data_IF_414442935415
#
_entry.id   IF_414442935415
#
_cell.length_a   1.000
_cell.length_b   1.000
_cell.length_c   1.000
_cell.angle_alpha   90.00
_cell.angle_beta   90.00
_cell.angle_gamma   90.00
#
_symmetry.space_group_name_H-M   'P 1'
#
loop_
_entity.id
_entity.type
_entity.pdbx_description
1 polymer ?
#
# COMPACT_ATOMS: atom_id res chain seq x y z
N UNK A 1 -9.50 1.99 -26.25
CA UNK A 1 -8.74 2.02 -25.25
C UNK A 1 -7.16 2.65 -25.29
N UNK A 2 -6.37 1.90 -26.21
CA UNK A 2 -5.05 2.73 -26.48
C UNK A 2 -4.68 4.09 -26.77
N UNK A 3 -5.85 5.17 -27.17
CA UNK A 3 -5.48 6.17 -27.10
C UNK A 3 -5.78 7.26 -25.37
N UNK A 4 -6.28 6.93 -24.53
CA UNK A 4 -6.08 7.15 -22.93
C UNK A 4 -4.97 7.34 -22.72
N UNK A 5 -4.40 5.85 -22.79
CA UNK A 5 -2.89 5.59 -22.56
C UNK A 5 -1.98 6.11 -22.85
N UNK A 6 -1.79 6.43 -24.43
CA UNK A 6 -1.10 7.23 -24.90
C UNK A 6 -0.88 8.63 -24.49
N UNK A 7 -2.40 8.86 -24.66
CA UNK A 7 -2.50 10.72 -23.97
C UNK A 7 -1.65 10.74 -22.66
N UNK A 8 -2.25 9.64 -21.58
CA UNK A 8 -1.30 10.16 -20.20
C UNK A 8 -0.13 9.79 -20.29
N UNK A 9 0.81 9.18 -21.48
CA UNK A 9 2.48 9.38 -21.56
C UNK A 9 2.45 10.68 -21.61
N UNK A 10 2.05 10.55 -22.86
CA UNK A 10 2.12 12.25 -23.67
C UNK A 10 1.95 13.05 -23.09
N UNK A 11 1.10 13.40 -21.66
CA UNK A 11 1.25 14.72 -20.92
C UNK A 11 2.35 14.36 -19.80
N UNK A 12 2.57 13.00 -19.16
CA UNK A 12 4.09 12.90 -18.90
C UNK A 12 4.73 13.76 -18.95
N UNK A 13 4.99 13.17 -20.61
CA UNK A 13 6.10 13.43 -21.19
C UNK A 13 6.32 15.26 -21.46
N UNK A 14 5.37 15.38 -21.40
CA UNK A 14 5.26 17.26 -21.83
C UNK A 14 5.64 17.84 -20.79
N UNK A 15 5.17 17.50 -19.68
CA UNK A 15 5.59 17.89 -18.48
C UNK A 15 7.03 18.04 -17.99
N UNK A 16 7.68 16.60 -18.00
CA UNK A 16 8.75 16.07 -17.62
C UNK A 16 9.99 17.05 -18.62
N UNK A 17 9.49 17.52 -19.84
CA UNK A 17 10.53 18.15 -20.60
C UNK A 17 10.86 19.95 -19.80
N UNK A 18 9.99 19.80 -18.97
CA UNK A 18 10.31 21.42 -18.58
C UNK A 18 11.02 21.06 -16.75
N UNK A 19 11.54 19.80 -17.09
CA UNK A 19 12.00 19.78 -15.38
C UNK A 19 11.16 19.29 -14.41
N UNK A 20 9.95 19.32 -14.73
CA UNK A 20 8.49 18.73 -13.24
C UNK A 20 8.51 17.20 -13.83
N UNK A 21 8.37 16.59 -12.37
CA UNK A 21 7.14 15.50 -12.50
C UNK A 21 6.06 15.40 -12.66
N UNK A 22 5.27 14.82 -12.79
CA UNK A 22 3.64 14.63 -13.60
C UNK A 22 3.24 13.94 -12.18
N UNK A 23 2.44 14.96 -10.93
CA UNK A 23 2.23 14.21 -9.91
C UNK A 23 0.81 13.56 -9.85
N UNK A 24 0.01 14.39 -10.53
CA UNK A 24 -1.69 13.50 -10.80
C UNK A 24 -2.46 13.96 -12.17
N UNK A 25 -2.65 12.72 -12.36
CA UNK A 25 -3.48 11.71 -11.77
C UNK A 25 -1.81 10.86 -11.53
N UNK A 26 -1.62 9.80 -11.12
CA UNK A 26 -0.59 8.92 -11.30
C UNK A 26 -1.12 7.79 -11.83
N UNK A 27 -0.28 7.60 -12.80
CA UNK A 27 -0.60 6.19 -13.42
C UNK A 27 -0.29 4.59 -12.52
N UNK A 28 -0.93 3.77 -12.50
CA UNK A 28 -0.46 2.38 -12.70
C UNK A 28 -1.12 1.67 -13.34
N UNK A 29 -0.05 1.00 -13.74
CA UNK A 29 0.47 -0.23 -14.73
C UNK A 29 0.16 -1.86 -14.36
N UNK A 30 -1.19 -2.33 -14.69
CA UNK A 30 -0.72 -3.64 -14.06
C UNK A 30 0.05 -4.81 -15.01
N UNK A 31 1.13 -5.45 -14.10
CA UNK A 31 2.10 -6.18 -15.04
C UNK A 31 1.47 -7.91 -14.79
N UNK A 32 0.89 -8.12 -15.75
CA UNK A 32 0.18 -9.43 -15.84
C UNK A 32 1.53 -10.70 -16.56
N UNK A 33 0.86 -11.67 -16.48
CA UNK A 33 1.84 -12.77 -17.38
C UNK A 33 2.08 -12.28 -18.58
N UNK A 34 1.36 -12.19 -19.70
CA UNK A 34 1.24 -11.46 -20.75
C UNK A 34 1.71 -10.10 -21.02
N UNK A 35 2.73 -9.93 -20.27
CA UNK A 35 2.86 -8.17 -19.98
C UNK A 35 4.02 -8.25 -20.67
N UNK A 36 4.47 -7.59 -22.26
CA UNK A 36 5.25 -7.44 -23.29
C UNK A 36 6.58 -7.04 -23.02
N UNK A 37 7.39 -7.55 -22.26
CA UNK A 37 8.65 -7.42 -21.60
C UNK A 37 9.89 -6.84 -23.10
N UNK A 38 9.62 -7.20 -24.15
CA UNK A 38 10.12 -6.63 -25.68
C UNK A 38 10.70 -4.79 -25.44
N UNK A 39 11.88 -4.86 -25.83
CA UNK A 39 12.83 -3.54 -26.08
C UNK A 39 12.13 -2.74 -26.70
N UNK A 40 10.88 -2.35 -27.02
CA UNK A 40 10.08 -1.31 -27.28
C UNK A 40 10.53 0.03 -27.20
N UNK A 41 10.51 0.83 -28.00
CA UNK A 41 10.73 2.27 -27.28
C UNK A 41 9.49 2.75 -25.98
N UNK A 42 8.61 2.27 -26.10
CA UNK A 42 7.76 2.89 -25.24
C UNK A 42 8.03 2.24 -24.10
N UNK A 43 8.44 1.07 -23.80
CA UNK A 43 8.82 0.28 -22.93
C UNK A 43 10.23 0.60 -21.92
N UNK A 44 10.86 0.98 -23.05
CA UNK A 44 12.30 1.99 -22.55
C UNK A 44 11.79 2.86 -21.71
N UNK A 45 10.61 3.99 -22.46
CA UNK A 45 10.57 5.11 -22.26
C UNK A 45 9.63 4.86 -20.99
N UNK A 46 8.86 4.17 -20.63
CA UNK A 46 8.17 3.90 -19.48
C UNK A 46 9.40 3.40 -18.53
N UNK A 47 10.32 2.56 -18.16
CA UNK A 47 10.80 2.12 -17.27
C UNK A 47 12.28 3.50 -16.95
N UNK A 48 12.39 3.95 -18.07
CA UNK A 48 13.49 5.51 -17.91
C UNK A 48 12.47 5.94 -16.45
N UNK A 49 11.37 6.48 -17.44
CA UNK A 49 10.54 7.45 -16.83
C UNK A 49 10.19 6.92 -15.22
N UNK A 50 10.29 5.69 -14.49
CA UNK A 50 9.82 4.81 -13.67
C UNK A 50 11.23 5.12 -12.90
N UNK A 51 12.20 5.10 -13.71
CA UNK A 51 13.61 4.90 -12.73
C UNK A 51 13.96 6.16 -12.35
N UNK A 52 13.66 7.42 -13.19
CA UNK A 52 14.10 8.65 -13.11
C UNK A 52 13.12 9.64 -11.61
N UNK A 53 11.81 9.06 -11.89
CA UNK A 53 10.77 10.12 -11.43
C UNK A 53 10.20 9.43 -10.28
N UNK A 54 10.13 7.98 -10.08
CA UNK A 54 9.51 7.06 -9.63
C UNK A 54 7.63 7.13 -9.66
N UNK A 55 7.63 7.29 -11.23
CA UNK A 55 5.86 7.47 -11.23
C UNK A 55 6.23 7.09 -13.22
N UNK A 56 5.48 5.94 -13.71
CA UNK A 56 4.33 5.58 -12.94
C UNK A 56 4.51 4.66 -12.04
N UNK A 57 3.54 3.96 -10.88
CA UNK A 57 3.45 2.54 -10.36
C UNK A 57 2.88 1.38 -10.86
N UNK A 58 3.79 0.32 -10.29
CA UNK A 58 3.29 -0.86 -10.93
C UNK A 58 2.56 -1.94 -10.35
N UNK A 59 1.78 -2.45 -10.31
CA UNK A 59 0.61 -3.76 -9.74
C UNK A 59 0.94 -5.03 -10.20
N UNK A 60 2.10 -5.80 -9.80
CA UNK A 60 2.43 -6.62 -10.03
C UNK A 60 1.51 -8.09 -10.09
N UNK A 61 0.97 -8.52 -10.66
CA UNK A 61 0.07 -10.42 -10.90
C UNK A 61 0.55 -11.16 -11.07
N UNK A 62 2.19 -11.36 -11.71
CA UNK A 62 2.92 -12.55 -12.33
C UNK A 62 2.79 -13.85 -11.39
N UNK A 63 3.02 -13.35 -9.79
CA UNK A 63 3.06 -14.12 -8.76
C UNK A 63 2.19 -14.04 -8.09
N UNK A 64 0.68 -13.51 -8.61
CA UNK A 64 -0.64 -13.37 -7.48
C UNK A 64 -1.40 -14.14 -8.58
N UNK A 65 -1.90 -14.70 -7.42
CA UNK A 65 -3.52 -15.47 -7.52
C UNK A 65 -4.83 -14.55 -7.64
N UNK A 66 -4.64 -13.54 -7.51
CA UNK A 66 -5.39 -12.28 -7.85
C UNK A 66 -5.55 -11.50 -9.51
N UNK A 67 -6.75 -11.81 -10.23
CA UNK A 67 -6.88 -10.71 -11.07
C UNK A 67 -7.25 -9.52 -11.11
N UNK A 68 -6.49 -8.52 -12.07
CA UNK A 68 -6.92 -7.45 -12.11
C UNK A 68 -8.13 -6.85 -11.79
N UNK A 69 -8.95 -7.45 -12.43
CA UNK A 69 -10.29 -7.18 -12.08
C UNK A 69 -11.28 -7.61 -10.79
N UNK A 70 -10.43 -8.76 -9.63
CA UNK A 70 -10.83 -8.66 -8.76
C UNK A 70 -10.33 -7.89 -8.01
N UNK A 71 -9.34 -6.68 -8.33
CA UNK A 71 -8.90 -5.48 -6.73
C UNK A 71 -9.41 -4.44 -7.10
N UNK A 72 -9.54 -3.76 -6.03
CA UNK A 72 -9.83 -2.15 -6.00
C UNK A 72 -8.51 -1.67 -5.48
N UNK A 73 -7.83 -0.69 -5.90
CA UNK A 73 -6.74 0.03 -5.58
C UNK A 73 -7.31 1.30 -4.51
N UNK A 74 -6.93 1.78 -3.30
CA UNK A 74 -7.50 2.93 -2.73
C UNK A 74 -6.31 3.76 -2.97
N UNK A 75 -6.37 5.20 -3.02
CA UNK A 75 -5.23 6.24 -3.20
C UNK A 75 -4.04 6.00 -2.98
N UNK A 76 -3.61 4.90 -1.82
CA UNK A 76 -2.25 4.64 -1.89
C UNK A 76 -1.89 3.43 -2.40
N UNK A 77 -2.60 2.98 -3.68
CA UNK A 77 -2.25 1.55 -4.39
C UNK A 77 -2.62 0.65 -2.94
N UNK A 78 -2.89 0.22 -2.17
CA UNK A 78 -3.68 -0.72 -1.23
C UNK A 78 -4.41 -1.46 -1.92
N UNK A 79 -3.93 -2.74 -2.38
CA UNK A 79 -4.54 -3.71 -2.90
C UNK A 79 -5.87 -4.43 -1.93
N UNK A 80 -7.27 -4.27 -2.50
CA UNK A 80 -8.11 -4.74 -1.69
C UNK A 80 -8.57 -6.00 -2.21
N UNK A 81 -8.33 -7.14 -1.48
CA UNK A 81 -9.54 -8.70 -2.43
C UNK A 81 -10.49 -8.44 -2.05
N UNK A 82 -11.03 -8.23 -2.93
CA UNK A 82 -12.98 -8.48 -3.54
C UNK A 82 -13.29 -9.79 -2.91
N UNK A 83 -12.26 -10.88 -3.85
CA UNK A 83 -12.84 -12.59 -3.46
C UNK A 83 -13.62 -12.68 -1.92
N UNK A 84 -12.59 -12.21 -0.67
CA UNK A 84 -12.93 -12.22 0.65
C UNK A 84 -14.05 -11.73 0.78
N UNK A 85 -14.11 -10.44 0.61
CA UNK A 85 -15.58 -9.32 0.55
C UNK A 85 -16.61 -10.11 0.13
N UNK A 86 -16.30 -10.55 -1.11
CA UNK A 86 -18.09 -11.33 -1.58
C UNK A 86 -18.14 -12.29 -1.01
N UNK A 87 -17.28 -13.20 -0.50
CA UNK A 87 -17.61 -14.19 0.71
C UNK A 87 -18.24 -14.12 1.72
N UNK A 88 -17.54 -13.08 2.34
CA UNK A 88 -18.69 -12.44 3.87
C UNK A 88 -19.57 -11.78 3.62
N UNK A 89 -19.98 -11.13 2.16
CA UNK A 89 -21.18 -10.64 2.11
C UNK A 89 -22.74 -11.48 1.27
N UNK A 90 -22.16 -12.72 1.53
CA UNK A 90 -23.13 -13.72 0.47
C UNK A 90 -23.72 -13.35 -0.84
N UNK A 91 -22.55 -12.80 -1.51
CA UNK A 91 -22.84 -12.61 -2.67
C UNK A 91 -23.31 -11.55 -3.08
N UNK A 92 -24.19 -10.53 -2.77
CA UNK A 92 -24.67 -9.55 -2.84
C UNK A 92 -24.12 -8.74 -3.76
N UNK A 93 -24.66 -8.32 -4.98
CA UNK A 93 -24.40 -6.65 -5.71
C UNK A 93 -24.25 -6.07 -5.31
N UNK A 94 -22.49 -5.24 -5.40
CA UNK A 94 -22.34 -4.36 -4.47
C UNK A 94 -21.15 -4.33 -3.41
N UNK A 95 -21.08 -5.27 -2.75
CA UNK A 95 -20.08 -5.58 -1.67
C UNK A 95 -18.97 -4.79 -1.74
N UNK A 96 -18.36 -4.84 -3.01
CA UNK A 96 -17.22 -4.61 -3.10
C UNK A 96 -17.10 -2.79 -3.34
N UNK A 97 -18.39 -2.30 -3.48
CA UNK A 97 -18.59 -0.89 -4.11
C UNK A 97 -18.59 -0.16 -2.79
N UNK A 98 -18.63 -0.40 -1.46
CA UNK A 98 -19.09 0.28 -0.25
C UNK A 98 -17.63 0.16 0.38
N UNK A 99 -16.10 -0.39 0.40
CA UNK A 99 -15.09 -0.41 1.30
C UNK A 99 -14.68 1.30 0.75
N UNK A 100 -13.35 1.39 2.06
CA UNK A 100 -12.76 2.41 2.48
C UNK A 100 -11.84 1.81 3.13
N UNK A 101 -11.43 3.19 3.59
CA UNK A 101 -10.27 3.12 5.00
C UNK A 101 -10.81 4.18 6.19
N UNK A 102 -11.42 3.73 7.18
CA UNK A 102 -11.21 4.34 8.52
C UNK A 102 -9.84 4.75 8.80
N UNK A 103 -8.65 4.64 8.39
CA UNK A 103 -7.54 5.11 8.93
C UNK A 103 -6.40 4.41 8.66
N UNK A 104 -5.16 5.15 8.63
CA UNK A 104 -4.03 4.45 8.31
C UNK A 104 -2.79 4.85 9.61
N UNK A 105 -2.03 4.38 10.39
CA UNK A 105 -1.29 4.60 10.95
C UNK A 105 0.28 3.72 10.42
N UNK A 106 1.20 4.77 10.25
CA UNK A 106 2.67 4.16 9.38
C UNK A 106 3.45 4.19 10.63
N UNK A 107 4.24 3.15 11.29
CA UNK A 107 5.15 2.62 11.92
C UNK A 107 6.51 3.40 11.34
N UNK A 108 7.29 4.38 12.10
CA UNK A 108 8.67 4.69 11.72
C UNK A 108 9.85 3.64 12.37
N UNK A 109 10.22 2.93 11.38
CA UNK A 109 10.72 1.69 11.32
C UNK A 109 12.21 1.69 11.37
N UNK A 110 12.85 3.22 10.68
CA UNK A 110 14.31 3.66 11.03
C UNK A 110 14.57 3.96 12.85
N UNK A 111 13.61 4.82 13.17
CA UNK A 111 13.54 5.15 14.70
C UNK A 111 13.38 4.06 15.23
N UNK A 112 13.46 3.24 14.98
CA UNK A 112 12.92 1.71 15.75
C UNK A 112 14.18 1.06 15.68
N UNK A 113 14.81 0.85 15.11
CA UNK A 113 16.35 0.50 14.76
C UNK A 113 17.63 1.80 14.95
N UNK A 114 17.45 2.74 15.12
CA UNK A 114 18.64 3.36 15.52
C UNK A 114 18.32 3.36 17.04
N UNK A 115 16.97 3.23 17.91
CA UNK A 115 16.95 3.58 18.88
C UNK A 115 17.24 1.70 19.81
N UNK A 116 17.44 0.80 18.65
CA UNK A 116 17.84 -0.68 19.07
C UNK A 116 18.65 -1.00 19.44
N UNK A 117 19.29 -2.07 20.69
CA UNK A 117 20.10 -2.06 20.73
C UNK A 117 20.88 -3.19 19.81
N UNK A 118 20.11 -4.24 19.69
CA UNK A 118 20.05 -5.90 18.77
C UNK A 118 18.46 -6.06 18.21
N UNK A 119 18.46 -7.00 17.64
CA UNK A 119 17.21 -7.86 17.08
C UNK A 119 16.07 -7.98 17.55
N UNK A 120 16.27 -8.30 19.31
CA UNK A 120 15.45 -8.80 20.00
C UNK A 120 14.69 -7.28 20.68
N UNK A 121 15.74 -6.79 21.16
CA UNK A 121 14.66 -4.96 21.20
C UNK A 121 14.20 -4.62 20.08
N UNK A 122 15.03 -4.71 18.44
CA UNK A 122 13.98 -4.00 17.41
C UNK A 122 12.36 -4.84 17.71
N UNK A 123 12.54 -6.25 17.65
CA UNK A 123 10.96 -6.58 17.36
C UNK A 123 10.55 -6.17 18.84
N UNK A 124 10.80 -6.59 19.88
CA UNK A 124 9.52 -6.02 21.35
C UNK A 124 9.40 -4.53 20.86
N UNK A 125 10.45 -3.71 20.76
CA UNK A 125 9.98 -2.21 20.17
C UNK A 125 8.83 -2.00 19.34
N UNK A 126 8.86 -2.61 18.08
CA UNK A 126 8.13 -2.81 17.09
C UNK A 126 6.79 -3.61 17.15
N UNK A 127 6.84 -4.48 17.82
CA UNK A 127 5.43 -5.42 18.96
C UNK A 127 4.67 -3.83 19.60
N UNK A 128 5.11 -3.18 20.44
CA UNK A 128 4.78 -2.36 20.90
C UNK A 128 4.25 -1.48 21.00
N UNK A 129 4.75 -0.51 19.65
CA UNK A 129 4.22 0.33 18.03
C UNK A 129 3.14 -0.11 17.38
N UNK A 130 3.24 -1.43 17.36
CA UNK A 130 1.97 -2.29 16.44
C UNK A 130 0.81 -2.16 17.57
N UNK A 131 1.06 -2.36 18.93
CA UNK A 131 -0.43 -2.78 20.29
C UNK A 131 -0.94 -1.11 19.94
N UNK A 132 -0.07 -0.14 19.89
CA UNK A 132 -0.20 1.25 19.83
C UNK A 132 -1.67 1.83 19.10
N UNK A 133 -0.41 1.03 17.84
CA UNK A 133 -1.45 1.89 16.22
C UNK A 133 -2.60 0.64 16.46
N UNK A 134 -2.73 -0.67 16.67
CA UNK A 134 -4.14 -1.10 16.59
C UNK A 134 -5.03 -0.39 17.58
N UNK A 135 -4.52 -0.24 18.80
CA UNK A 135 -5.51 0.06 19.63
C UNK A 135 -5.95 1.73 18.89
N UNK A 136 -5.30 2.51 18.51
CA UNK A 136 -5.47 3.73 18.09
C UNK A 136 -6.21 3.61 17.15
N UNK A 137 -6.22 3.00 15.80
CA UNK A 137 -7.47 2.79 14.98
C UNK A 137 -8.81 1.60 15.49
N UNK A 138 -8.71 0.78 16.69
CA UNK A 138 -9.73 0.29 17.14
C UNK A 138 -10.48 1.41 17.53
N UNK A 139 -10.28 2.45 19.06
CA UNK A 139 -10.92 3.77 19.46
C UNK A 139 -11.03 4.53 17.95
N UNK A 140 -10.41 5.45 16.78
CA UNK A 140 -11.02 5.85 16.18
C UNK A 140 -11.98 5.10 15.79
N UNK A 141 -12.27 3.48 15.25
CA UNK A 141 -13.51 2.98 14.69
C UNK A 141 -14.43 3.24 15.05
N UNK A 142 -14.97 3.01 16.91
CA UNK A 142 -15.69 3.33 17.80
C UNK A 142 -16.35 4.68 17.14
N UNK A 143 -15.26 5.48 17.42
CA UNK A 143 -15.49 7.10 18.09
C UNK A 143 -16.31 7.53 16.54
N UNK A 144 -16.01 7.15 15.44
CA UNK A 144 -16.37 7.57 13.72
C UNK A 144 -17.78 6.77 13.61
N UNK A 145 -17.78 5.39 14.17
CA UNK A 145 -18.92 4.42 13.81
C UNK A 145 -20.31 5.60 14.84
N UNK A 146 -19.77 5.86 16.20
CA UNK A 146 -20.51 6.43 16.87
C UNK A 146 -21.27 8.13 15.93
N UNK A 147 -20.50 8.43 15.81
CA UNK A 147 -20.77 9.57 14.85
C UNK A 147 -21.51 9.66 13.48
N UNK A 148 -21.03 8.13 12.70
CA UNK A 148 -22.28 8.30 12.05
C UNK A 148 -23.52 7.66 12.38
N UNK A 149 -23.54 7.14 13.71
CA UNK A 149 -25.27 6.77 14.12
C UNK A 149 -25.95 7.99 14.72
N UNK A 150 -25.58 9.16 14.78
CA UNK A 150 -25.50 10.36 15.85
C UNK A 150 -25.98 11.20 14.66
N UNK A 151 -25.57 10.42 13.16
CA UNK A 151 -25.98 10.97 12.06
C UNK A 151 -25.03 12.41 11.44
N UNK A 152 -23.90 12.68 12.15
CA UNK A 152 -22.57 13.64 11.50
C UNK A 152 -22.28 13.61 10.60
N UNK A 153 -22.17 12.13 10.08
CA UNK A 153 -21.96 11.83 8.11
C UNK A 153 -23.37 11.49 7.67
N UNK A 154 -23.99 12.60 7.35
CA UNK A 154 -25.01 11.79 6.43
C UNK A 154 -25.16 11.48 5.61
N UNK A 155 -24.15 11.76 4.38
CA UNK A 155 -24.08 11.41 3.16
C UNK A 155 -23.26 10.24 3.14
N UNK A 156 -22.41 10.40 4.08
CA UNK A 156 -21.66 8.49 4.30
C UNK A 156 -22.89 7.46 4.91
N UNK A 157 -23.97 8.04 5.40
CA UNK A 157 -24.48 7.32 6.02
C UNK A 157 -25.70 6.49 4.92
N UNK A 158 -26.05 7.85 4.36
CA UNK A 158 -26.96 7.64 3.15
C UNK A 158 -26.37 6.68 2.02
N UNK A 159 -25.04 6.98 1.57
CA UNK A 159 -23.81 5.83 0.59
C UNK A 159 -23.60 4.90 1.19
N UNK A 160 -22.92 4.58 2.55
CA UNK A 160 -22.25 3.54 2.48
C UNK A 160 -22.96 3.08 3.85
N UNK A 161 -24.02 3.38 4.47
CA UNK A 161 -24.71 2.62 5.35
C UNK A 161 -23.88 2.21 6.68
N UNK A 162 -22.80 1.75 6.68
CA UNK A 162 -21.70 1.45 7.94
C UNK A 162 -20.37 1.27 7.42
N UNK A 163 -19.56 1.60 8.32
CA UNK A 163 -17.89 1.53 8.55
C UNK A 163 -17.12 -0.42 8.31
N UNK A 164 -18.14 -1.26 8.57
CA UNK A 164 -18.41 -2.43 8.33
C UNK A 164 -16.89 -3.06 7.20
N UNK A 165 -17.29 -2.85 5.68
CA UNK A 165 -16.71 -3.22 5.16
C UNK A 165 -14.88 -2.19 4.52
N UNK A 166 -15.19 -1.47 5.78
CA UNK A 166 -13.99 -0.77 5.87
C UNK A 166 -12.31 -0.64 6.69
N UNK A 167 -11.29 -0.60 6.29
CA UNK A 167 -10.02 -0.95 6.36
C UNK A 167 -9.80 -0.37 7.38
N UNK A 168 -8.61 -0.57 8.46
CA UNK A 168 -8.00 -0.30 9.54
C UNK A 168 -6.84 -0.61 9.45
N UNK A 169 -5.77 0.56 8.93
CA UNK A 169 -4.45 -0.07 8.35
C UNK A 169 -3.21 0.28 9.10
N UNK A 170 -2.40 -0.56 9.14
CA UNK A 170 -0.96 0.00 9.45
C UNK A 170 0.21 -0.59 8.39
N UNK A 171 0.55 0.55 8.43
CA UNK A 171 1.73 0.93 7.13
C UNK A 171 2.99 1.04 7.84
N UNK A 172 3.98 0.52 7.06
CA UNK A 172 5.30 1.14 7.39
C UNK A 172 6.18 2.19 6.67
N UNK A 173 7.29 2.71 7.27
CA UNK A 173 8.11 3.73 6.51
C UNK A 173 9.61 3.21 6.60
N UNK A 174 10.68 3.40 5.50
CA UNK A 174 11.88 3.52 5.33
C UNK A 174 12.32 2.25 5.91
N UNK A 175 12.25 0.80 5.08
CA UNK A 175 12.82 -0.74 5.57
C UNK A 175 13.96 -0.26 4.85
N UNK A 176 14.60 0.47 3.79
CA UNK A 176 15.93 0.77 3.47
C UNK A 176 16.64 1.70 4.66
N UNK A 177 16.50 1.90 5.19
CA UNK A 177 17.14 3.22 6.53
C UNK A 177 17.52 2.03 7.58
N UNK A 178 16.29 1.31 7.91
CA UNK A 178 16.35 -0.14 9.27
C UNK A 178 17.97 -0.48 8.80
N UNK A 179 18.40 -1.13 7.53
CA UNK A 179 19.19 -1.71 7.46
C UNK A 179 20.38 -0.66 7.68
N UNK A 180 20.30 0.57 7.32
CA UNK A 180 21.40 1.36 7.45
C UNK A 180 21.70 1.33 9.60
N UNK A 181 20.92 1.53 9.57
CA UNK A 181 20.73 2.18 11.19
C UNK A 181 20.66 1.62 12.21
N UNK A 182 20.39 -0.02 11.98
CA UNK A 182 20.73 -0.98 12.85
C UNK A 182 22.12 -1.68 13.28
N UNK A 183 22.26 -1.47 14.08
CA UNK A 183 23.89 -1.29 14.76
C UNK A 183 24.42 -3.12 13.81
N UNK A 184 23.53 -3.97 14.39
CA UNK A 184 23.54 -5.53 13.75
C UNK A 184 23.53 -5.90 12.12
N UNK A 185 22.84 -4.42 11.65
CA UNK A 185 23.34 -5.15 9.77
C UNK A 185 24.23 -3.84 9.03
N UNK A 186 23.92 -2.43 9.56
CA UNK A 186 24.81 -1.51 8.77
C UNK A 186 25.13 -1.79 7.26
N UNK A 187 23.68 -2.15 6.59
CA UNK A 187 23.82 -2.75 5.20
C UNK A 187 22.65 -1.93 5.07
N UNK A 188 22.22 -1.59 3.59
CA UNK A 188 20.99 -1.44 3.04
C UNK A 188 20.41 -2.19 2.24
N UNK A 189 19.04 -2.21 1.25
CA UNK A 189 18.15 -3.36 1.00
C UNK A 189 19.32 -4.29 -0.50
N UNK A 190 20.18 -3.51 -0.61
CA UNK A 190 20.94 -4.19 -1.88
C UNK A 190 21.77 -5.34 -1.02
N UNK A 191 21.91 -6.12 0.06
CA UNK A 191 22.66 -6.93 0.41
C UNK A 191 21.63 -7.97 1.44
N UNK A 192 21.93 -9.02 0.58
CA UNK A 192 20.93 -10.27 0.77
C UNK A 192 20.67 -10.38 3.08
N UNK A 193 21.58 -10.28 3.30
CA UNK A 193 21.08 -10.55 4.61
C UNK A 193 20.00 -9.21 4.95
N UNK A 194 20.27 -7.72 4.92
CA UNK A 194 19.12 -7.10 5.32
C UNK A 194 17.74 -7.54 3.85
N UNK A 195 17.77 -8.21 3.19
CA UNK A 195 16.83 -8.44 2.07
C UNK A 195 15.71 -9.55 3.52
N UNK A 196 16.81 -10.38 4.04
CA UNK A 196 16.48 -11.47 4.47
C UNK A 196 15.59 -10.65 5.88
N UNK A 197 16.00 -10.24 6.73
CA UNK A 197 15.76 -9.25 7.68
C UNK A 197 14.70 -8.55 7.69
N UNK A 198 14.39 -7.90 6.20
CA UNK A 198 13.26 -6.90 5.91
C UNK A 198 12.24 -8.14 5.95
N UNK A 199 12.18 -9.11 4.99
CA UNK A 199 11.36 -9.97 4.68
C UNK A 199 11.00 -10.98 6.21
N UNK A 200 11.57 -11.10 7.35
CA UNK A 200 10.98 -12.06 8.46
C UNK A 200 10.82 -10.57 9.73
N UNK A 201 10.63 -9.38 9.18
CA UNK A 201 10.17 -8.35 9.89
C UNK A 201 8.72 -8.09 9.01
N UNK A 202 8.38 -8.01 8.00
CA UNK A 202 7.27 -8.18 7.09
C UNK A 202 6.44 -9.37 7.49
N UNK A 203 7.22 -10.52 7.90
CA UNK A 203 6.09 -11.26 7.94
C UNK A 203 6.02 -11.64 9.70
N UNK A 204 6.75 -10.65 10.38
CA UNK A 204 6.22 -10.80 11.49
C UNK A 204 5.09 -9.64 12.26
N UNK A 205 5.22 -8.67 11.21
CA UNK A 205 4.25 -7.44 11.27
C UNK A 205 2.68 -8.28 10.92
N UNK A 206 2.82 -9.25 9.69
CA UNK A 206 1.48 -9.80 9.05
C UNK A 206 1.02 -10.63 10.25
N UNK A 207 1.76 -11.16 10.77
CA UNK A 207 1.70 -12.40 11.66
C UNK A 207 0.78 -12.00 12.62
N UNK A 208 1.25 -10.82 13.56
CA UNK A 208 0.31 -9.96 14.27
C UNK A 208 -0.52 -9.15 14.44
N UNK A 209 -0.73 -8.91 13.18
CA UNK A 209 -2.04 -8.67 12.45
C UNK A 209 -3.55 -9.21 11.83
N UNK A 210 -2.96 -11.06 12.28
CA UNK A 210 -3.39 -12.16 11.95
C UNK A 210 -4.35 -12.55 13.07
N UNK A 211 -3.63 -11.96 14.41
CA UNK A 211 -4.20 -12.50 15.65
C UNK A 211 -5.37 -11.91 16.62
#
# INVERSE_FOLDING_TARGET
RDDVESRGLGDVYKRQANGRGFQYPIPTYSITKDFDWSETENNKLLFEMAAKYGTPYFSNYVNSDMEPSDVRSMCCRLRLDLRELRKKSGGYFGSGESTGSVGVVTINLPRIAYLSKDEREFYERLEHEMDIAARSLKIKRNVITKLLDEGLYPYTKRYLGTFNNHFSTIGLVGMNEVGLNARWLRKDLTHEETQKFAKDVLNFMRDKLSD
#
